data_IF_995373019337
#
_entry.id   IF_995373019337
#
_cell.length_a   1.000
_cell.length_b   1.000
_cell.length_c   1.000
_cell.angle_alpha   90.00
_cell.angle_beta   90.00
_cell.angle_gamma   90.00
#
_symmetry.space_group_name_H-M   'P 1'
#
loop_
_entity.id
_entity.type
_entity.pdbx_description
1 polymer ?
#
# COMPACT_ATOMS: atom_id res chain seq x y z
N UNK A 1 21.33 -16.79 11.67
CA UNK A 1 21.73 -15.95 10.31
C UNK A 1 21.95 -14.37 11.49
N UNK A 2 23.52 -13.75 11.16
CA UNK A 2 23.63 -12.96 11.95
C UNK A 2 23.05 -11.77 11.53
N UNK A 3 22.37 -11.14 12.68
CA UNK A 3 21.03 -9.90 12.85
C UNK A 3 22.45 -8.68 12.91
N UNK A 4 22.69 -8.39 11.17
CA UNK A 4 23.55 -7.37 11.05
C UNK A 4 22.08 -6.09 11.50
N UNK A 5 22.54 -5.40 12.45
CA UNK A 5 21.73 -4.23 12.58
C UNK A 5 21.76 -3.12 11.54
N UNK A 6 20.69 -2.96 11.04
CA UNK A 6 20.60 -1.70 9.85
C UNK A 6 21.19 -0.63 11.10
N UNK A 7 22.29 0.18 10.04
CA UNK A 7 21.74 1.76 10.87
C UNK A 7 20.58 2.31 10.43
N UNK A 8 20.86 3.33 11.66
CA UNK A 8 19.34 4.46 11.67
C UNK A 8 19.22 5.17 10.31
N UNK A 9 19.81 5.19 9.62
CA UNK A 9 19.58 5.44 8.46
C UNK A 9 19.60 4.54 6.96
N UNK A 10 19.67 3.62 7.28
CA UNK A 10 18.62 2.00 6.81
C UNK A 10 17.53 2.20 7.01
N UNK A 11 17.53 2.15 8.50
CA UNK A 11 16.41 1.75 8.93
C UNK A 11 15.23 2.94 8.41
N UNK A 12 15.48 4.26 8.80
CA UNK A 12 15.05 4.99 8.28
C UNK A 12 14.76 5.04 6.33
N UNK A 13 15.49 4.94 5.73
CA UNK A 13 15.27 4.53 4.33
C UNK A 13 14.38 3.63 4.13
N UNK A 14 14.54 2.29 4.60
CA UNK A 14 13.29 1.06 4.35
C UNK A 14 12.32 1.41 4.89
N UNK A 15 11.89 2.10 6.15
CA UNK A 15 10.65 2.59 6.73
C UNK A 15 9.67 3.45 5.18
N UNK A 16 10.59 4.85 5.34
CA UNK A 16 10.02 5.78 4.20
C UNK A 16 10.09 4.62 2.65
N UNK A 17 10.39 3.58 2.37
CA UNK A 17 10.37 3.12 0.85
C UNK A 17 9.07 2.35 1.63
N UNK A 18 8.55 1.48 2.52
CA UNK A 18 7.37 1.11 2.97
C UNK A 18 6.25 1.84 2.98
N UNK A 19 6.50 3.02 3.46
CA UNK A 19 5.03 3.91 3.11
C UNK A 19 4.61 4.50 2.07
N UNK A 20 5.82 4.89 1.21
CA UNK A 20 5.35 5.09 -0.24
C UNK A 20 4.79 3.73 -1.00
N UNK A 21 5.08 2.66 -1.04
CA UNK A 21 4.76 1.36 -1.21
C UNK A 21 3.40 1.46 -0.95
N UNK A 22 2.83 1.50 0.31
CA UNK A 22 1.56 1.62 0.83
C UNK A 22 0.88 2.37 0.10
N UNK A 23 1.05 3.93 0.69
CA UNK A 23 0.44 4.87 -0.14
C UNK A 23 -0.02 4.15 -1.32
N UNK A 24 0.45 4.60 -2.54
CA UNK A 24 0.73 4.53 -3.56
C UNK A 24 0.48 3.24 -4.23
N UNK A 25 0.05 2.07 -3.39
CA UNK A 25 -0.10 0.85 -3.89
C UNK A 25 -1.70 0.95 -3.40
N UNK A 26 -2.22 1.32 -2.38
CA UNK A 26 -3.31 1.59 -2.05
C UNK A 26 -4.23 2.23 -2.51
N UNK A 27 -4.02 3.78 -2.65
CA UNK A 27 -4.34 4.79 -3.33
C UNK A 27 -4.50 4.63 -5.07
N UNK A 28 -3.63 3.88 -5.89
CA UNK A 28 -4.15 3.62 -7.24
C UNK A 28 -5.28 2.26 -6.87
N UNK A 29 -5.23 1.64 -6.42
CA UNK A 29 -6.14 0.61 -6.09
C UNK A 29 -7.81 0.85 -5.82
N UNK A 30 -7.54 1.73 -4.95
CA UNK A 30 -8.69 2.57 -4.17
C UNK A 30 -9.34 3.38 -5.47
N UNK A 31 -8.45 3.89 -5.88
CA UNK A 31 -8.56 5.28 -7.31
C UNK A 31 -9.59 4.44 -8.26
N UNK A 32 -8.95 3.74 -8.99
CA UNK A 32 -9.49 2.70 -9.82
C UNK A 32 -10.62 1.90 -10.28
N UNK A 33 -10.41 1.62 -8.72
CA UNK A 33 -11.96 0.79 -8.05
C UNK A 33 -13.08 2.16 -8.38
N UNK A 34 -12.29 3.31 -7.05
CA UNK A 34 -13.82 4.20 -7.54
C UNK A 34 -14.72 4.67 -8.52
N UNK A 35 -13.08 5.25 -9.84
CA UNK A 35 -13.71 5.20 -11.27
C UNK A 35 -14.59 4.16 -11.70
N UNK A 36 -14.16 2.70 -11.44
CA UNK A 36 -14.91 1.57 -12.07
C UNK A 36 -15.98 1.84 -11.61
N UNK A 37 -16.36 1.98 -10.19
CA UNK A 37 -17.82 1.80 -9.93
C UNK A 37 -18.65 2.76 -10.09
N UNK A 38 -17.76 4.37 -10.24
CA UNK A 38 -18.68 5.15 -10.84
C UNK A 38 -18.89 5.18 -12.00
N UNK A 39 -18.57 4.64 -13.19
CA UNK A 39 -18.75 4.29 -14.64
C UNK A 39 -19.96 3.43 -14.69
N UNK A 40 -19.90 2.42 -13.67
CA UNK A 40 -20.88 1.00 -13.61
C UNK A 40 -22.29 1.61 -13.17
N UNK A 41 -22.23 1.88 -12.08
CA UNK A 41 -23.24 2.50 -11.12
C UNK A 41 -23.93 3.78 -11.15
N UNK A 42 -22.92 5.02 -11.96
CA UNK A 42 -23.49 6.40 -12.13
C UNK A 42 -23.84 6.98 -10.89
N UNK A 43 -23.09 6.29 -9.43
CA UNK A 43 -23.13 6.68 -8.14
C UNK A 43 -21.43 6.80 -7.60
N UNK A 44 -21.65 7.77 -6.49
CA UNK A 44 -19.84 8.25 -5.89
C UNK A 44 -19.83 6.88 -5.43
N UNK A 45 -18.25 6.45 -4.78
CA UNK A 45 -18.35 5.45 -4.11
C UNK A 45 -18.30 5.88 -2.64
N UNK A 46 -18.86 5.12 -1.73
CA UNK A 46 -19.01 5.22 -0.49
C UNK A 46 -17.77 5.07 0.11
N UNK A 47 -17.23 6.01 0.84
CA UNK A 47 -16.02 6.47 1.17
C UNK A 47 -15.54 5.21 2.03
N UNK A 48 -16.60 4.56 2.73
CA UNK A 48 -15.78 3.35 3.95
C UNK A 48 -15.06 1.89 2.82
N UNK A 49 -15.97 2.12 1.55
CA UNK A 49 -15.42 1.09 0.97
C UNK A 49 -14.22 1.40 0.42
N UNK A 50 -13.68 2.60 -0.37
CA UNK A 50 -12.55 3.24 -0.70
C UNK A 50 -11.89 3.12 0.85
N UNK A 51 -12.08 3.36 1.50
CA UNK A 51 -10.74 3.01 2.60
C UNK A 51 -11.03 1.61 2.93
N UNK A 52 -11.34 0.82 2.44
CA UNK A 52 -10.62 -0.58 2.77
C UNK A 52 -10.02 -1.02 1.83
N UNK A 53 -10.25 -0.59 0.71
CA UNK A 53 -9.73 -0.87 -0.61
C UNK A 53 -8.47 -0.69 -0.35
N UNK A 54 -8.03 0.84 -0.37
CA UNK A 54 -6.84 1.60 -0.31
C UNK A 54 -6.19 0.64 1.29
N UNK A 55 -6.73 0.66 2.73
CA UNK A 55 -6.17 -0.15 3.33
C UNK A 55 -5.85 -1.50 3.39
N UNK A 56 -6.57 -2.22 2.61
CA UNK A 56 -6.29 -3.89 1.99
C UNK A 56 -4.91 -3.92 1.11
N UNK A 57 -4.84 -3.14 0.20
CA UNK A 57 -4.04 -2.99 -0.90
C UNK A 57 -2.70 -2.60 -0.61
N UNK A 58 -2.58 -1.52 0.09
CA UNK A 58 -1.54 -1.01 0.67
C UNK A 58 -0.91 -2.25 1.61
N UNK A 59 -1.97 -2.38 2.24
CA UNK A 59 -1.04 -3.45 3.02
C UNK A 59 -0.53 -5.19 2.49
N UNK A 60 -1.50 -5.22 1.61
CA UNK A 60 -1.01 -6.56 0.58
C UNK A 60 0.07 -5.85 -0.04
N UNK A 61 0.48 -5.11 -0.20
CA UNK A 61 1.57 -4.29 -1.42
C UNK A 61 2.88 -4.14 -0.36
N UNK A 62 2.54 -3.78 1.09
CA UNK A 62 4.07 -3.75 2.51
C UNK A 62 4.07 -5.15 2.42
N UNK A 63 3.12 -6.33 2.69
CA UNK A 63 3.92 -7.75 2.93
C UNK A 63 4.33 -8.14 1.78
N UNK A 64 4.11 -7.82 0.80
CA UNK A 64 5.04 -8.23 -0.76
C UNK A 64 6.45 -7.61 -0.68
N UNK A 65 6.12 -6.42 -0.56
CA UNK A 65 7.86 -5.54 -0.67
C UNK A 65 8.82 -6.65 0.57
N UNK A 66 7.97 -6.69 1.84
CA UNK A 66 9.18 -7.46 3.35
C UNK A 66 9.26 -8.60 2.27
N UNK A 67 8.71 -9.31 1.79
CA UNK A 67 9.33 -10.85 1.20
C UNK A 67 10.03 -10.44 -0.26
N UNK A 68 9.85 -9.61 -0.59
CA UNK A 68 11.22 -9.36 -2.06
C UNK A 68 12.40 -8.53 -1.24
N UNK A 69 12.37 -7.74 -0.06
CA UNK A 69 13.18 -7.15 0.34
C UNK A 69 14.16 -8.14 1.28
N UNK A 70 13.27 -9.28 1.78
CA UNK A 70 13.87 -10.05 2.60
C UNK A 70 14.37 -11.78 1.80
N UNK A 71 14.29 -11.28 0.74
CA UNK A 71 14.43 -13.00 -0.48
C UNK A 71 16.27 -12.26 -0.97
#
# INVERSE_FOLDING_TARGET
MSEQSLSPGQALGRWILHVFVFLLSGGVAAGLSALAYQAVSNAETPLGIYAVIFAASGFIAYRQTEHVLDA
#
